data_IF_194624939212
#
_entry.id   IF_194624939212
#
_cell.length_a   1.000
_cell.length_b   1.000
_cell.length_c   1.000
_cell.angle_alpha   90.00
_cell.angle_beta   90.00
_cell.angle_gamma   90.00
#
_symmetry.space_group_name_H-M   'P 1'
#
loop_
_entity.id
_entity.type
_entity.pdbx_description
1 polymer ?
#
# COMPACT_ATOMS: atom_id res chain seq x y z
N UNK A 1 0.61 -8.89 24.91
CA UNK A 1 1.56 -8.46 23.77
C UNK A 1 0.72 -8.30 22.63
N UNK A 2 0.93 -6.61 22.64
CA UNK A 2 0.50 -6.31 21.70
C UNK A 2 1.67 -5.21 20.99
N UNK A 3 2.58 -5.66 20.27
CA UNK A 3 3.78 -4.81 20.09
C UNK A 3 3.37 -3.76 19.04
N UNK A 4 3.05 -2.42 19.61
CA UNK A 4 3.12 -0.97 18.99
C UNK A 4 4.30 -1.06 18.20
N UNK A 5 4.33 -0.98 16.72
CA UNK A 5 5.54 -0.47 16.48
C UNK A 5 5.91 0.58 16.65
N UNK A 6 6.54 0.92 16.81
CA UNK A 6 7.29 1.90 17.02
C UNK A 6 8.00 2.41 15.84
N UNK A 7 7.11 3.78 15.29
CA UNK A 7 7.39 4.51 14.18
C UNK A 7 8.01 5.87 14.52
N UNK A 8 8.71 6.00 15.53
CA UNK A 8 8.95 7.33 15.62
C UNK A 8 10.38 7.94 14.52
N UNK A 9 9.54 8.99 13.65
CA UNK A 9 10.26 10.09 12.70
C UNK A 9 9.44 10.69 11.78
N UNK A 10 8.51 11.54 12.78
CA UNK A 10 8.15 12.56 11.93
C UNK A 10 7.21 12.17 10.50
N UNK A 11 6.65 13.50 10.36
CA UNK A 11 6.12 13.07 8.68
C UNK A 11 4.22 13.64 8.99
N UNK A 12 3.75 14.32 8.87
CA UNK A 12 2.91 14.81 8.02
C UNK A 12 1.59 13.42 7.38
N UNK A 13 0.63 13.34 8.39
CA UNK A 13 -0.46 12.81 8.23
C UNK A 13 -1.50 13.13 7.28
N UNK A 14 -1.74 13.51 5.77
CA UNK A 14 -2.27 13.90 5.11
C UNK A 14 -4.25 13.53 5.93
N UNK A 15 -5.59 13.97 4.99
CA UNK A 15 -6.62 13.93 6.28
C UNK A 15 -7.06 12.40 5.75
N UNK A 16 -6.95 11.27 5.45
CA UNK A 16 -7.48 10.00 5.25
C UNK A 16 -6.29 8.94 6.68
N UNK A 17 -5.70 9.54 7.45
CA UNK A 17 -4.88 9.02 8.70
C UNK A 17 -3.83 7.91 7.77
N UNK A 18 -4.13 7.54 6.51
CA UNK A 18 -2.43 7.31 5.98
C UNK A 18 -1.29 8.15 5.13
N UNK A 19 -0.10 7.81 5.59
CA UNK A 19 0.80 8.34 5.32
C UNK A 19 0.93 8.42 3.83
N UNK A 20 1.89 10.02 3.38
CA UNK A 20 2.21 9.74 2.28
C UNK A 20 2.75 8.88 1.19
N UNK A 21 3.50 7.51 1.85
CA UNK A 21 3.52 6.47 0.84
C UNK A 21 2.82 5.52 0.80
N UNK A 22 2.17 5.30 2.20
CA UNK A 22 0.81 4.48 1.88
C UNK A 22 -0.23 5.33 1.06
N UNK A 23 -0.49 6.45 0.57
CA UNK A 23 -1.58 6.95 -0.23
C UNK A 23 -1.04 6.87 -1.32
N UNK A 24 0.34 6.85 -1.42
CA UNK A 24 0.89 6.53 -2.78
C UNK A 24 0.60 5.23 -3.79
N UNK A 25 1.03 4.31 -2.65
CA UNK A 25 0.94 3.06 -3.21
C UNK A 25 -0.56 2.53 -3.43
N UNK A 26 -1.70 3.09 -2.16
CA UNK A 26 -2.97 2.90 -2.34
C UNK A 26 -3.50 3.79 -3.83
N UNK A 27 -3.23 4.72 -4.16
CA UNK A 27 -3.69 5.33 -5.35
C UNK A 27 -3.00 4.64 -6.39
N UNK A 28 -1.77 3.86 -6.28
CA UNK A 28 -1.44 3.04 -7.87
C UNK A 28 -1.92 1.96 -8.18
N UNK A 29 -2.65 1.10 -7.32
CA UNK A 29 -3.46 0.07 -6.84
C UNK A 29 -4.51 0.55 -7.49
N UNK A 30 -5.24 1.28 -6.67
CA UNK A 30 -6.48 2.04 -7.32
C UNK A 30 -6.38 2.03 -8.63
N UNK A 31 -5.43 3.37 -9.53
CA UNK A 31 -5.59 3.64 -10.63
C UNK A 31 -5.08 2.31 -11.34
N UNK A 32 -5.09 1.40 -11.22
CA UNK A 32 -4.74 0.14 -11.95
C UNK A 32 -6.15 -0.67 -12.89
N UNK A 33 -6.66 -0.46 -13.58
CA UNK A 33 -7.93 -0.95 -14.27
C UNK A 33 -7.87 -2.47 -14.77
N UNK A 34 -6.82 -3.33 -14.22
CA UNK A 34 -6.49 -4.64 -14.58
C UNK A 34 -7.78 -5.29 -13.73
N UNK A 35 -7.71 -6.71 -13.80
CA UNK A 35 -8.57 -7.21 -12.96
C UNK A 35 -8.14 -8.12 -12.43
N UNK A 36 -6.83 -8.59 -12.98
CA UNK A 36 -5.77 -9.18 -11.67
C UNK A 36 -5.66 -8.26 -10.82
N UNK A 37 -5.30 -7.10 -11.34
CA UNK A 37 -4.85 -5.95 -10.12
C UNK A 37 -3.47 -5.44 -10.32
N UNK A 38 -2.81 -5.25 -9.49
CA UNK A 38 -1.20 -4.24 -9.70
C UNK A 38 -0.77 -5.18 -8.74
N UNK A 39 0.52 -5.74 -9.38
CA UNK A 39 1.21 -6.84 -8.91
C UNK A 39 2.82 -5.99 -7.91
N UNK A 40 3.81 -6.51 -7.07
CA UNK A 40 4.39 -5.71 -6.25
C UNK A 40 5.37 -5.49 -7.40
N UNK A 41 5.78 -5.83 -8.43
CA UNK A 41 6.96 -5.74 -9.47
C UNK A 41 6.80 -4.60 -10.13
N UNK A 42 5.26 -4.33 -10.22
CA UNK A 42 5.03 -2.93 -10.84
C UNK A 42 4.95 -1.53 -9.91
N UNK A 43 4.31 -2.10 -8.84
CA UNK A 43 4.70 -0.74 -7.88
C UNK A 43 6.16 -0.38 -7.05
N UNK A 44 6.81 -1.40 -7.31
CA UNK A 44 8.18 -1.17 -7.41
C UNK A 44 8.99 -0.22 -8.11
N UNK A 45 8.69 -0.43 -9.26
CA UNK A 45 9.08 0.21 -10.58
C UNK A 45 8.39 1.68 -10.69
N UNK A 46 6.99 1.57 -10.08
CA UNK A 46 6.48 3.24 -10.16
C UNK A 46 6.90 3.71 -8.57
N UNK A 47 7.22 3.51 -7.75
CA UNK A 47 7.67 3.74 -6.50
C UNK A 47 9.21 3.66 -6.08
N UNK A 48 10.16 4.05 -7.64
CA UNK A 48 11.67 3.94 -7.35
C UNK A 48 12.28 4.87 -6.35
N UNK A 49 11.40 5.95 -5.91
CA UNK A 49 12.14 6.56 -5.08
C UNK A 49 11.85 6.26 -3.64
N UNK A 50 11.13 5.29 -3.75
CA UNK A 50 10.65 4.29 -2.39
C UNK A 50 11.85 3.14 -1.81
N UNK A 51 12.47 2.78 -1.09
CA UNK A 51 12.90 1.55 -1.19
C UNK A 51 11.88 0.19 -0.48
N UNK A 52 11.93 -1.00 -1.27
CA UNK A 52 11.09 -2.04 -0.96
C UNK A 52 10.48 -2.41 0.45
N UNK A 53 11.26 -2.19 1.37
CA UNK A 53 10.56 -2.65 2.65
C UNK A 53 9.74 -1.89 2.95
N UNK A 54 9.89 -0.17 2.87
CA UNK A 54 8.76 0.88 3.16
C UNK A 54 7.77 0.53 2.17
N UNK A 55 8.05 0.32 0.84
CA UNK A 55 6.61 -0.18 -0.05
C UNK A 55 5.83 -1.60 0.62
N UNK A 56 6.42 -2.33 1.19
CA UNK A 56 6.36 -3.83 1.71
C UNK A 56 5.37 -3.47 2.92
N UNK A 57 6.27 -2.89 3.67
CA UNK A 57 5.52 -1.71 5.13
C UNK A 57 4.24 -1.31 4.60
N UNK A 58 4.08 -0.29 3.58
CA UNK A 58 2.81 0.25 3.55
C UNK A 58 1.66 -0.80 2.34
N UNK A 59 1.89 -1.74 1.83
CA UNK A 59 1.23 -2.93 1.50
C UNK A 59 0.75 -3.83 2.32
N UNK A 60 1.36 -4.41 3.64
CA UNK A 60 1.56 -4.75 4.57
C UNK A 60 0.01 -3.76 4.97
N UNK A 61 0.25 -2.83 6.07
CA UNK A 61 -0.99 -2.16 6.19
C UNK A 61 -1.91 -1.66 5.72
N UNK A 62 -1.94 -1.48 4.46
CA UNK A 62 -3.14 -1.17 3.57
C UNK A 62 -4.37 -2.33 3.47
N UNK A 63 -2.84 -3.50 3.51
CA UNK A 63 -3.96 -5.01 3.96
C UNK A 63 -4.86 -5.34 5.18
N UNK A 64 -3.87 -4.66 5.85
CA UNK A 64 -4.66 -5.03 7.63
C UNK A 64 -5.47 -3.82 7.90
N UNK A 65 -5.36 -2.77 7.32
CA UNK A 65 -6.89 -1.81 7.53
C UNK A 65 -8.11 -2.22 6.47
N UNK A 66 -7.82 -3.09 5.69
CA UNK A 66 -8.84 -3.35 4.45
C UNK A 66 -8.73 -2.64 3.50
N UNK A 67 -8.22 -1.38 2.93
CA UNK A 67 -7.70 -0.55 2.06
C UNK A 67 -7.35 -1.72 0.72
N UNK A 68 -7.06 -2.44 0.68
CA UNK A 68 -6.59 -3.37 -0.71
C UNK A 68 -6.84 -4.80 -0.09
N UNK A 69 -6.86 -5.65 -1.21
CA UNK A 69 -6.87 -7.40 -0.85
C UNK A 69 -5.88 -7.77 -2.18
N UNK A 70 -5.13 -9.27 -1.89
CA UNK A 70 -4.77 -9.92 -2.47
C UNK A 70 -5.69 -10.33 -3.62
N UNK A 71 -4.97 -10.45 -5.03
CA UNK A 71 -6.47 -11.16 -5.94
C UNK A 71 -6.51 -12.39 -6.46
N UNK A 72 -5.51 -12.89 -7.63
CA UNK A 72 -4.96 -13.94 -8.30
C UNK A 72 -4.02 -14.59 -7.49
N UNK A 73 -2.99 -13.91 -6.75
CA UNK A 73 -1.89 -14.57 -5.98
C UNK A 73 -1.79 -13.54 -4.97
N UNK A 74 -0.29 -13.85 -4.80
CA UNK A 74 0.14 -12.95 -3.35
C UNK A 74 0.66 -11.70 -3.24
N UNK A 75 1.20 -11.48 -4.72
CA UNK A 75 2.03 -10.43 -5.40
C UNK A 75 1.30 -9.51 -6.06
N UNK A 76 -0.61 -10.01 -6.18
CA UNK A 76 -1.22 -9.05 -7.08
C UNK A 76 -2.03 -8.44 -6.56
N UNK A 77 -2.53 -6.93 -6.05
CA UNK A 77 -3.33 -6.18 -5.39
C UNK A 77 -4.57 -5.83 -5.91
N UNK A 78 -5.60 -5.89 -4.95
CA UNK A 78 -6.07 -4.33 -6.01
C UNK A 78 -6.77 -3.69 -4.40
N UNK A 79 -7.41 -2.70 -5.14
CA UNK A 79 -8.07 -1.79 -4.16
C UNK A 79 -9.61 -2.37 -3.88
N UNK A 80 -9.85 -2.43 -2.01
CA UNK A 80 -11.02 -2.80 -1.51
C UNK A 80 -11.90 -1.42 -1.64
N UNK A 81 -11.88 -0.59 -1.71
CA UNK A 81 -12.38 1.06 -2.44
C UNK A 81 -13.09 0.90 -3.33
N UNK A 82 -14.60 0.28 -3.33
CA UNK A 82 -15.32 0.26 -4.15
C UNK A 82 -16.15 2.09 -4.34
N UNK A 83 -15.94 2.48 -5.76
CA UNK A 83 -16.32 3.17 -6.41
C UNK A 83 -17.87 2.87 -6.48
#
# INVERSE_FOLDING_TARGET
MGEAGNFGGNIFMPANGLTVAQNQVLNLIKACPRPEGLNFQDLKNQLQHMTIPSIKEAVDFLSNEGHIYSTVDDDHFKSTDAE
#
